data_IF_535312519593
#
_entry.id   IF_535312519593
#
_cell.length_a   1.000
_cell.length_b   1.000
_cell.length_c   1.000
_cell.angle_alpha   90.00
_cell.angle_beta   90.00
_cell.angle_gamma   90.00
#
_symmetry.space_group_name_H-M   'P 1'
#
loop_
_entity.id
_entity.type
_entity.pdbx_description
1 polymer ?
#
# COMPACT_ATOMS: atom_id res chain seq x y z
N UNK A 1 -15.03 -4.83 -8.66
CA UNK A 1 -14.78 -5.59 -7.19
C UNK A 1 -15.50 -5.02 -5.64
N UNK A 2 -15.76 -5.45 -4.92
CA UNK A 2 -16.16 -5.25 -3.58
C UNK A 2 -15.03 -5.39 -2.76
N UNK A 3 -14.88 -4.39 -1.62
CA UNK A 3 -13.78 -4.43 -1.07
C UNK A 3 -14.35 -3.24 0.49
N UNK A 4 -13.84 -3.68 1.53
CA UNK A 4 -13.84 -2.79 3.01
C UNK A 4 -12.82 -2.06 3.29
N UNK A 5 -13.22 -1.01 3.56
CA UNK A 5 -12.35 0.16 4.90
C UNK A 5 -12.57 0.03 5.52
N UNK A 6 -11.75 -0.18 7.22
CA UNK A 6 -12.00 -0.41 8.34
C UNK A 6 -11.92 1.08 8.68
N UNK A 7 -12.08 1.86 9.90
CA UNK A 7 -12.22 3.17 10.29
C UNK A 7 -12.81 3.10 11.94
N UNK A 8 -12.08 3.21 12.51
CA UNK A 8 -12.36 3.91 13.65
C UNK A 8 -13.38 5.73 13.44
N UNK A 9 -14.32 5.61 14.41
CA UNK A 9 -14.89 6.85 14.70
C UNK A 9 -14.57 7.75 15.27
N UNK A 10 -13.81 7.88 15.92
CA UNK A 10 -13.25 8.67 16.43
C UNK A 10 -12.60 9.99 15.30
N UNK A 11 -12.01 9.29 13.97
CA UNK A 11 -11.54 9.83 12.63
C UNK A 11 -13.19 10.43 12.10
N UNK A 12 -14.22 10.61 12.37
CA UNK A 12 -15.57 10.96 11.92
C UNK A 12 -15.14 11.35 10.59
N UNK A 13 -13.91 12.56 10.57
CA UNK A 13 -14.03 13.23 9.17
C UNK A 13 -13.87 12.19 7.77
N UNK A 14 -12.84 11.69 8.02
CA UNK A 14 -12.46 10.28 7.22
C UNK A 14 -14.01 9.11 6.42
N UNK A 15 -15.05 9.07 7.84
CA UNK A 15 -15.94 7.99 7.61
C UNK A 15 -17.21 8.95 6.66
N UNK A 16 -17.50 10.20 7.14
CA UNK A 16 -18.51 11.19 6.68
C UNK A 16 -18.18 11.60 5.29
N UNK A 17 -16.24 11.55 5.14
CA UNK A 17 -16.07 11.72 3.64
C UNK A 17 -16.14 11.00 2.62
N UNK A 18 -15.75 9.38 3.27
CA UNK A 18 -16.18 8.20 2.28
C UNK A 18 -17.79 8.24 2.11
N UNK A 19 -18.70 8.43 2.77
CA UNK A 19 -20.22 8.14 2.75
C UNK A 19 -20.77 9.31 1.76
N UNK A 20 -20.12 10.62 1.85
CA UNK A 20 -21.03 11.51 1.47
C UNK A 20 -20.19 11.74 0.19
N UNK A 21 -19.13 12.25 -0.27
CA UNK A 21 -17.97 12.24 -0.93
C UNK A 21 -17.76 11.06 -1.83
N UNK A 22 -18.00 10.23 -1.36
CA UNK A 22 -17.68 8.63 -2.31
C UNK A 22 -16.19 8.79 -2.65
N UNK A 23 -15.28 9.44 -1.80
CA UNK A 23 -13.45 9.43 -1.82
C UNK A 23 -12.97 8.84 -1.05
N UNK A 24 -12.04 7.82 -1.25
CA UNK A 24 -11.17 6.77 -0.33
C UNK A 24 -9.38 8.00 -0.23
N UNK A 25 -9.23 8.68 1.48
CA UNK A 25 -8.09 8.44 1.92
C UNK A 25 -7.15 7.89 1.58
N UNK A 26 -6.16 8.19 0.41
CA UNK A 26 -5.04 7.38 0.15
C UNK A 26 -3.74 8.09 0.73
N UNK A 27 -3.07 7.23 1.59
CA UNK A 27 -2.03 7.69 2.49
C UNK A 27 -0.54 7.81 1.69
N UNK A 28 -0.08 8.61 2.37
CA UNK A 28 1.33 9.03 2.08
C UNK A 28 2.28 7.47 2.19
N UNK A 29 3.04 7.87 1.04
CA UNK A 29 3.74 5.80 1.57
C UNK A 29 4.59 5.78 2.86
N UNK A 30 5.07 7.13 3.26
CA UNK A 30 5.71 7.37 4.26
C UNK A 30 4.82 6.81 5.62
N UNK A 31 3.91 7.08 5.43
CA UNK A 31 2.56 6.82 6.59
C UNK A 31 1.78 5.38 7.03
N UNK A 32 2.89 4.88 5.98
CA UNK A 32 2.13 3.28 5.93
C UNK A 32 2.73 2.54 7.35
N UNK A 33 2.04 1.90 7.78
CA UNK A 33 2.04 1.19 9.07
C UNK A 33 2.95 -0.05 9.13
N UNK A 34 3.12 -0.95 7.84
CA UNK A 34 4.41 -1.80 7.64
C UNK A 34 5.52 -1.04 7.17
N UNK A 35 6.84 -1.28 7.79
CA UNK A 35 7.72 -0.46 7.64
C UNK A 35 8.52 -1.09 5.87
N UNK A 36 7.53 -2.37 5.73
CA UNK A 36 8.63 -3.14 4.85
C UNK A 36 7.65 -2.76 3.30
N UNK A 37 6.47 -1.97 3.73
CA UNK A 37 5.66 -1.32 2.21
C UNK A 37 6.36 -0.59 2.19
N UNK A 38 6.18 -0.34 0.37
CA UNK A 38 7.19 1.27 -0.35
C UNK A 38 8.85 1.10 0.17
N UNK A 39 9.73 -0.33 0.70
CA UNK A 39 10.78 -0.18 1.20
C UNK A 39 11.43 -0.81 0.31
N UNK A 40 12.47 -0.43 -0.64
CA UNK A 40 13.32 -0.41 -1.90
C UNK A 40 15.03 -0.48 -0.92
N UNK A 41 15.51 -1.37 -1.49
CA UNK A 41 17.17 -1.62 -1.20
C UNK A 41 18.16 -1.43 -2.08
N UNK A 42 19.61 -1.12 -1.67
CA UNK A 42 20.45 -1.51 -2.75
C UNK A 42 21.15 -2.47 -1.69
N UNK A 43 21.98 -3.39 -2.12
CA UNK A 43 23.08 -4.19 -1.90
C UNK A 43 23.56 -5.61 -2.64
N UNK A 44 23.11 -5.70 -3.94
CA UNK A 44 23.31 -6.78 -4.91
C UNK A 44 24.02 -6.22 -6.02
N UNK A 45 25.06 -4.96 -6.00
CA UNK A 45 25.35 -4.18 -6.88
C UNK A 45 26.90 -3.94 -7.57
N UNK A 46 27.39 -4.93 -7.47
CA UNK A 46 29.26 -5.07 -7.49
C UNK A 46 29.06 -4.50 -9.15
N UNK A 47 29.51 -3.31 -9.30
CA UNK A 47 30.12 -3.00 -10.68
C UNK A 47 28.78 -2.58 -10.96
N UNK A 48 28.18 -1.78 -10.08
CA UNK A 48 26.70 -1.12 -11.33
C UNK A 48 26.19 0.18 -10.30
N UNK A 49 27.40 0.13 -9.63
CA UNK A 49 26.84 1.33 -8.33
C UNK A 49 26.49 2.35 -8.53
N UNK A 50 26.83 2.94 -10.28
CA UNK A 50 26.53 4.36 -10.33
C UNK A 50 25.24 4.53 -10.90
N UNK A 51 24.96 3.35 -11.83
CA UNK A 51 23.56 3.23 -12.59
C UNK A 51 22.48 3.03 -11.94
N UNK A 52 22.89 2.49 -10.74
CA UNK A 52 22.04 1.75 -9.24
C UNK A 52 21.17 3.22 -8.54
N UNK A 53 22.38 3.92 -8.92
CA UNK A 53 22.28 5.01 -7.78
C UNK A 53 21.24 5.92 -8.67
N UNK A 54 21.43 6.69 -9.67
CA UNK A 54 20.90 7.53 -10.96
C UNK A 54 19.42 6.67 -11.21
N UNK A 55 19.23 5.21 -11.20
CA UNK A 55 18.02 4.18 -11.01
C UNK A 55 17.27 4.91 -9.66
N UNK A 56 17.54 4.57 -8.36
CA UNK A 56 17.21 4.75 -7.01
C UNK A 56 17.03 6.08 -6.97
N UNK A 57 17.57 6.82 -7.29
CA UNK A 57 16.69 8.60 -7.15
C UNK A 57 15.81 8.58 -8.09
N UNK A 58 15.40 7.94 -9.60
CA UNK A 58 14.23 8.27 -10.31
C UNK A 58 13.00 7.69 -9.52
N UNK A 59 13.70 6.06 -9.21
CA UNK A 59 12.42 5.32 -8.05
C UNK A 59 11.84 6.13 -6.65
N UNK A 60 12.85 6.59 -6.42
CA UNK A 60 12.52 7.33 -4.87
C UNK A 60 11.89 8.46 -5.07
N UNK A 61 11.82 9.35 -6.32
CA UNK A 61 11.34 10.21 -6.73
C UNK A 61 9.55 10.17 -6.90
N UNK A 62 9.54 8.95 -8.13
CA UNK A 62 8.56 8.41 -8.70
C UNK A 62 7.18 7.60 -7.64
N UNK A 63 8.62 7.14 -6.21
CA UNK A 63 7.63 6.64 -5.29
C UNK A 63 6.55 7.40 -4.47
N UNK A 64 7.21 8.72 -4.31
CA UNK A 64 7.14 9.72 -3.08
C UNK A 64 5.43 10.61 -4.23
N UNK A 65 5.46 10.40 -5.15
CA UNK A 65 4.06 10.89 -5.91
C UNK A 65 2.94 10.01 -5.54
N UNK A 66 3.25 9.12 -5.16
CA UNK A 66 2.07 7.76 -4.90
C UNK A 66 1.37 8.37 -3.90
N UNK A 67 -0.09 7.76 -3.57
CA UNK A 67 -1.06 7.11 -2.63
C UNK A 67 -1.35 5.93 -2.36
N UNK A 68 -1.51 5.48 -1.26
CA UNK A 68 -2.32 4.19 -0.96
C UNK A 68 -3.09 4.15 -0.37
N UNK A 69 -4.37 2.80 -0.59
CA UNK A 69 -5.42 3.22 0.21
C UNK A 69 -5.33 1.36 0.25
N UNK A 70 -5.22 0.84 1.42
CA UNK A 70 -5.30 -0.66 1.57
C UNK A 70 -6.87 -0.56 2.00
N UNK A 71 -7.59 -1.63 0.84
CA UNK A 71 -8.59 -2.31 1.07
C UNK A 71 -8.43 -3.79 2.08
N UNK A 72 -9.89 -4.12 2.03
CA UNK A 72 -9.35 -5.55 2.62
C UNK A 72 -11.10 -6.61 1.41
N UNK A 73 -10.81 -7.69 1.90
CA UNK A 73 -11.43 -8.97 0.90
C UNK A 73 -12.87 -8.64 1.89
N UNK A 74 -12.47 -8.57 3.37
CA UNK A 74 -13.49 -9.41 4.17
C UNK A 74 -13.79 -8.18 4.85
N UNK A 75 -14.71 -7.64 5.48
CA UNK A 75 -15.63 -7.46 7.30
C UNK A 75 -15.05 -8.55 7.70
N UNK A 76 -15.22 -9.52 7.96
CA UNK A 76 -15.50 -10.74 9.26
C UNK A 76 -13.91 -11.27 9.10
N UNK A 77 -13.12 -10.14 9.89
CA UNK A 77 -12.34 -10.65 10.62
C UNK A 77 -11.50 -9.93 11.71
N UNK A 78 -11.63 -10.71 13.20
CA UNK A 78 -11.18 -9.75 14.32
C UNK A 78 -9.85 -8.98 14.28
N UNK A 79 -8.97 -9.63 13.92
CA UNK A 79 -8.01 -8.23 13.70
C UNK A 79 -7.94 -7.61 13.02
N UNK A 80 -8.91 -7.04 11.78
CA UNK A 80 -8.75 -6.12 11.39
C UNK A 80 -9.55 -5.09 11.99
N UNK A 81 -10.89 -5.42 12.67
CA UNK A 81 -11.79 -4.42 13.65
C UNK A 81 -11.17 -4.65 14.91
N UNK A 82 -10.07 -5.23 15.14
CA UNK A 82 -9.34 -4.71 16.67
C UNK A 82 -8.35 -3.56 16.12
N UNK A 83 -7.79 -3.53 14.88
CA UNK A 83 -6.48 -2.60 14.65
C UNK A 83 -6.96 -1.24 14.08
N UNK A 84 -7.89 -1.76 12.92
CA UNK A 84 -8.34 -0.67 12.20
C UNK A 84 -9.60 -0.03 12.66
N UNK A 85 -11.17 -0.87 13.58
CA UNK A 85 -11.62 -0.55 13.76
C UNK A 85 -12.15 0.30 15.05
N UNK A 86 -10.80 0.52 15.93
CA UNK A 86 -10.81 1.07 16.69
C UNK A 86 -11.24 0.20 18.52
N UNK A 87 -10.77 -1.16 18.05
CA UNK A 87 -10.87 -2.21 19.05
C UNK A 87 -12.66 -2.98 18.63
N UNK A 88 -13.18 -2.90 17.77
CA UNK A 88 -14.86 -3.19 17.42
C UNK A 88 -15.66 -2.27 17.71
N UNK A 89 -15.20 -1.07 17.94
CA UNK A 89 -15.81 0.60 17.73
C UNK A 89 -16.44 1.10 16.71
N UNK A 90 -15.26 0.58 16.06
CA UNK A 90 -15.56 1.53 14.76
C UNK A 90 -16.57 1.30 13.87
N UNK A 91 -16.32 1.40 12.28
CA UNK A 91 -17.20 0.66 11.23
C UNK A 91 -16.48 -0.09 10.09
N UNK A 92 -17.03 -0.66 9.58
CA UNK A 92 -16.51 -0.83 8.15
C UNK A 92 -17.30 -1.16 7.34
N UNK A 93 -16.65 -0.21 5.80
CA UNK A 93 -17.05 0.30 4.66
C UNK A 93 -16.94 -0.51 3.75
N UNK A 94 -18.57 -0.62 3.51
CA UNK A 94 -18.15 -1.71 1.91
C UNK A 94 -17.86 -0.71 1.00
N UNK A 95 -17.42 -0.81 -0.22
CA UNK A 95 -16.62 0.02 -1.43
C UNK A 95 -16.50 -0.86 -2.55
N UNK A 96 -17.40 -0.25 -3.95
CA UNK A 96 -17.29 -0.66 -5.20
C UNK A 96 -15.65 -0.08 -5.71
N UNK A 97 -14.77 -1.03 -6.05
CA UNK A 97 -13.66 -0.41 -6.60
C UNK A 97 -13.09 -0.59 -8.10
N UNK A 98 -12.62 -0.19 -8.90
CA UNK A 98 -12.79 -1.00 -10.03
C UNK A 98 -11.60 -2.15 -10.21
N UNK A 99 -11.74 -3.04 -10.73
CA UNK A 99 -10.85 -4.27 -10.41
C UNK A 99 -8.81 -3.80 -11.44
N UNK A 100 -9.13 -3.10 -12.09
CA UNK A 100 -8.10 -2.22 -12.87
C UNK A 100 -7.07 -1.61 -11.79
N UNK A 101 -7.91 -1.19 -10.52
CA UNK A 101 -6.70 0.01 -10.00
C UNK A 101 -6.55 -0.49 -8.24
N UNK A 102 -7.46 -1.59 -8.15
CA UNK A 102 -7.05 -3.08 -7.05
C UNK A 102 -5.75 -3.81 -7.13
N UNK A 103 -4.48 -3.80 -6.94
CA UNK A 103 -3.84 -4.48 -7.21
C UNK A 103 -3.42 -5.93 -6.07
N UNK A 104 -3.34 -7.36 -6.18
CA UNK A 104 -2.93 -7.94 -5.15
C UNK A 104 -1.57 -7.55 -4.34
N UNK A 105 -1.91 -7.64 -3.09
CA UNK A 105 -0.66 -7.62 -2.01
C UNK A 105 0.08 -9.16 -2.33
N UNK A 106 1.58 -9.39 -2.15
CA UNK A 106 2.30 -10.08 -2.28
C UNK A 106 2.89 -10.21 -0.53
N UNK A 107 2.67 -10.93 -0.13
CA UNK A 107 3.39 -11.41 1.26
C UNK A 107 4.43 -11.95 1.37
N UNK A 108 6.18 -11.20 1.71
CA UNK A 108 7.10 -12.03 1.43
C UNK A 108 7.87 -11.20 2.94
N UNK A 109 8.61 -12.07 3.31
CA UNK A 109 9.99 -11.62 4.15
C UNK A 109 11.13 -11.16 3.55
N UNK A 110 11.13 -11.10 2.56
CA UNK A 110 12.46 -10.42 1.36
C UNK A 110 12.62 -9.20 1.11
N UNK A 111 13.35 -8.54 0.79
CA UNK A 111 13.94 -7.19 0.30
C UNK A 111 13.03 -7.06 -0.76
N UNK A 112 12.65 -5.70 -1.67
CA UNK A 112 12.92 -5.30 -2.80
C UNK A 112 14.55 -4.97 -3.02
N UNK A 113 14.86 -5.39 -3.76
CA UNK A 113 16.37 -5.26 -4.23
C UNK A 113 15.89 -3.99 -5.72
N UNK A 114 16.50 -2.83 -5.39
CA UNK A 114 16.66 -2.18 -7.38
C UNK A 114 17.54 -3.08 -8.06
N UNK A 115 18.33 -3.44 -8.14
CA UNK A 115 19.37 -4.16 -8.96
C UNK A 115 18.18 -5.15 -9.65
N UNK A 116 16.86 -6.38 -9.00
CA UNK A 116 16.06 -6.91 -9.52
C UNK A 116 15.48 -5.84 -10.66
N UNK A 117 14.74 -4.71 -10.51
CA UNK A 117 14.17 -3.71 -11.38
C UNK A 117 14.71 -3.11 -12.65
N UNK A 118 16.00 -2.56 -12.66
CA UNK A 118 17.09 -1.75 -13.43
C UNK A 118 16.65 -1.74 -14.90
N UNK A 119 16.37 -3.39 -15.40
CA UNK A 119 15.92 -3.58 -16.26
C UNK A 119 14.41 -3.32 -16.88
N UNK A 120 13.37 -3.81 -15.80
CA UNK A 120 12.37 -3.57 -15.88
C UNK A 120 11.86 -2.20 -15.77
N UNK A 121 12.36 -1.51 -15.42
CA UNK A 121 12.30 0.20 -15.68
C UNK A 121 11.71 0.85 -14.09
N UNK A 122 11.51 1.87 -13.68
CA UNK A 122 10.58 2.93 -12.68
C UNK A 122 9.42 2.39 -12.18
N UNK A 123 8.66 2.28 -13.16
CA UNK A 123 6.91 1.61 -12.68
C UNK A 123 7.25 0.43 -12.44
N UNK A 124 7.68 -0.51 -13.09
CA UNK A 124 7.81 -1.93 -12.13
C UNK A 124 8.47 -2.10 -10.93
N UNK A 125 9.61 -0.76 -10.52
CA UNK A 125 9.83 -1.32 -9.32
C UNK A 125 9.29 -0.21 -8.04
N UNK A 126 8.74 0.40 -8.40
CA UNK A 126 7.98 1.30 -7.87
C UNK A 126 6.19 0.24 -7.47
N UNK A 127 5.72 -0.42 -8.84
CA UNK A 127 4.63 -1.24 -7.99
C UNK A 127 5.03 -2.64 -7.11
N UNK A 128 6.21 -2.64 -7.18
CA UNK A 128 7.00 -3.98 -6.02
C UNK A 128 7.07 -3.88 -5.52
N UNK A 129 7.27 -2.35 -4.59
CA UNK A 129 7.38 -1.58 -3.52
C UNK A 129 6.09 -2.02 -3.07
N UNK A 130 5.13 -1.13 -3.72
CA UNK A 130 3.95 -0.44 -3.04
C UNK A 130 2.97 -2.02 -2.72
N UNK A 131 3.35 -3.46 -3.86
CA UNK A 131 2.65 -4.06 -3.63
C UNK A 131 3.34 -5.13 -2.88
N UNK A 132 3.97 -4.70 -2.18
CA UNK A 132 5.01 -5.86 -0.98
C UNK A 132 4.15 -5.55 0.49
N UNK A 133 3.72 -6.41 1.14
CA UNK A 133 4.21 -6.21 2.37
C UNK A 133 4.77 -7.52 3.52
N UNK A 134 5.59 -7.30 4.33
CA UNK A 134 5.68 -8.22 5.55
C UNK A 134 5.05 -9.71 5.97
N UNK A 135 5.44 -10.56 5.55
CA UNK A 135 4.38 -11.76 5.93
C UNK A 135 3.74 -11.64 7.35
N UNK A 136 4.24 -10.95 8.10
CA UNK A 136 4.22 -10.60 9.44
C UNK A 136 2.00 -9.70 9.51
N UNK A 137 2.66 -9.10 8.45
CA UNK A 137 0.81 -8.95 8.00
C UNK A 137 -0.18 -10.03 6.94
N UNK A 138 0.57 -10.76 6.64
CA UNK A 138 -0.26 -11.66 5.71
C UNK A 138 -2.08 -12.20 6.35
N UNK A 139 -2.06 -11.88 7.74
CA UNK A 139 -3.83 -12.02 8.42
C UNK A 139 -4.27 -10.64 7.79
N UNK A 140 -3.96 -9.85 7.00
CA UNK A 140 -4.88 -8.63 6.47
C UNK A 140 -5.24 -8.96 5.09
N UNK A 141 -5.98 -9.52 4.82
CA UNK A 141 -6.24 -9.94 3.09
C UNK A 141 -6.31 -8.95 2.16
N UNK A 142 -5.36 -8.09 1.94
CA UNK A 142 -5.95 -6.35 1.61
C UNK A 142 -5.28 -6.55 -0.08
N UNK A 143 -5.92 -5.49 -0.95
CA UNK A 143 -5.00 -5.43 -2.04
C UNK A 143 -4.83 -3.32 -1.64
N UNK A 144 -3.65 -3.04 -2.24
CA UNK A 144 -3.50 -1.59 -2.15
C UNK A 144 -4.47 -0.81 -3.74
N UNK A 145 -5.26 -0.30 -3.24
CA UNK A 145 -5.44 0.69 -4.12
C UNK A 145 -4.66 1.84 -4.50
N UNK A 146 -4.05 2.11 -5.46
CA UNK A 146 -3.12 2.70 -5.65
C UNK A 146 -3.53 4.07 -6.84
N UNK A 147 -3.52 5.17 -6.33
CA UNK A 147 -3.18 6.51 -6.38
C UNK A 147 -2.50 7.50 -6.72
N UNK A 148 -2.22 8.33 -7.98
CA UNK A 148 -1.18 9.59 -8.01
C UNK A 148 -1.95 10.78 -7.46
N UNK A 149 -3.24 10.76 -7.49
CA UNK A 149 -3.82 12.02 -6.90
C UNK A 149 -4.33 11.82 -5.45
N UNK A 150 -4.59 12.71 -4.46
CA UNK A 150 -5.25 13.07 -3.11
C UNK A 150 -6.39 13.01 -2.94
#
# INVERSE_FOLDING_TARGET
>A
MKAYKFRAVENLNRVTDILTNRRLWCADVRSLNDIREADIRVGNDRGQEVRLFEFGLKVSKAISDWRVCSLCKTFDHDLLWAHYAEGSRGVAIEVSVPSTDATPVTYSDGFVFLSDYVEAGVDAAVRAALTRKNKAWQYEPAFPFLSTYS
#
